data_IF_985153142604
#
_entry.id   IF_985153142604
#
_cell.length_a   1.000
_cell.length_b   1.000
_cell.length_c   1.000
_cell.angle_alpha   90.00
_cell.angle_beta   90.00
_cell.angle_gamma   90.00
#
_symmetry.space_group_name_H-M   'P 1'
#
loop_
_entity.id
_entity.type
_entity.pdbx_description
1 polymer ?
#
# COMPACT_ATOMS: atom_id res chain seq x y z
N UNK A 1 40.24 -3.27 27.81
CA UNK A 1 38.26 -3.38 28.30
C UNK A 1 37.81 -2.99 27.30
N UNK A 2 37.65 -3.51 26.35
CA UNK A 2 36.93 -2.92 24.90
C UNK A 2 35.35 -2.85 25.76
N UNK A 3 34.31 -1.52 25.34
CA UNK A 3 33.48 -1.61 25.66
C UNK A 3 31.99 -2.14 24.96
N UNK A 4 31.82 -3.16 25.22
CA UNK A 4 30.26 -3.96 24.56
C UNK A 4 29.22 -3.05 23.98
N UNK A 5 29.31 -2.49 22.99
CA UNK A 5 28.55 -1.59 21.51
C UNK A 5 27.24 -2.32 22.12
N UNK A 6 26.16 -1.64 23.10
CA UNK A 6 24.92 -2.83 22.97
C UNK A 6 24.40 -2.57 21.67
N UNK A 7 24.07 -3.85 20.90
CA UNK A 7 23.50 -4.15 19.75
C UNK A 7 22.09 -3.62 20.15
N UNK A 8 21.20 -2.34 19.20
CA UNK A 8 20.26 -2.29 19.02
C UNK A 8 19.61 -2.89 18.43
N UNK A 9 18.60 -3.45 18.78
CA UNK A 9 17.19 -4.45 18.20
C UNK A 9 17.26 -4.18 16.74
N UNK A 10 17.79 -4.98 16.02
CA UNK A 10 17.75 -4.67 14.83
C UNK A 10 16.07 -4.85 14.33
N UNK A 11 15.36 -4.27 14.12
CA UNK A 11 14.22 -3.93 13.40
C UNK A 11 14.37 -4.02 12.19
N UNK A 12 13.44 -5.55 11.22
CA UNK A 12 14.43 -5.96 10.07
C UNK A 12 13.19 -4.77 8.89
N UNK A 13 13.76 -4.21 8.47
CA UNK A 13 13.13 -3.28 7.03
C UNK A 13 12.12 -3.64 6.87
N UNK A 14 11.29 -2.41 6.73
CA UNK A 14 9.58 -2.45 6.58
C UNK A 14 9.94 -3.76 4.99
N UNK A 15 8.86 -4.43 4.99
CA UNK A 15 8.29 -5.35 3.85
C UNK A 15 9.31 -6.81 3.35
N UNK A 16 10.23 -6.84 4.36
CA UNK A 16 11.02 -8.38 3.72
C UNK A 16 10.73 -9.55 4.15
N UNK A 17 9.64 -9.48 5.47
CA UNK A 17 9.43 -11.08 5.64
C UNK A 17 7.61 -11.53 5.04
N UNK A 18 7.11 -12.13 5.29
CA UNK A 18 6.18 -12.88 5.29
C UNK A 18 5.41 -12.46 6.64
N UNK A 19 4.48 -11.62 6.77
CA UNK A 19 3.95 -10.92 8.03
C UNK A 19 2.53 -11.78 8.42
N UNK A 20 3.10 -12.57 9.42
CA UNK A 20 2.29 -13.56 10.30
C UNK A 20 2.74 -13.09 11.61
N UNK A 21 1.98 -12.30 11.94
CA UNK A 21 2.17 -11.39 13.38
C UNK A 21 1.02 -10.32 13.67
N UNK A 22 0.15 -10.65 14.37
CA UNK A 22 -0.82 -10.24 14.91
C UNK A 22 -0.74 -8.89 15.59
N UNK A 23 0.27 -8.29 15.37
CA UNK A 23 1.35 -6.98 15.65
C UNK A 23 0.86 -5.52 15.03
N UNK A 24 -0.12 -6.44 13.51
CA UNK A 24 -0.64 -4.91 12.32
C UNK A 24 -1.61 -5.38 11.73
N UNK A 25 -2.46 -4.82 12.02
CA UNK A 25 -3.83 -4.74 11.66
C UNK A 25 -3.95 -4.24 10.46
N UNK A 26 -4.84 -4.12 9.57
CA UNK A 26 -5.16 -2.98 8.28
C UNK A 26 -6.25 -2.06 8.93
N UNK A 27 -6.21 -0.70 8.27
CA UNK A 27 -6.87 0.21 9.26
C UNK A 27 -7.67 -0.02 7.85
N UNK A 28 -8.91 0.39 7.88
CA UNK A 28 -10.04 -0.02 6.34
C UNK A 28 -9.85 1.47 5.87
N UNK A 29 -9.11 2.61 6.33
CA UNK A 29 -8.81 3.53 5.13
C UNK A 29 -7.53 3.04 4.44
N UNK A 30 -7.97 3.45 2.87
CA UNK A 30 -7.32 3.50 1.57
C UNK A 30 -7.48 4.62 1.04
N UNK A 31 -6.37 4.81 0.25
CA UNK A 31 -5.97 5.95 -0.52
C UNK A 31 -5.66 5.68 -1.82
N UNK A 32 -6.25 6.60 -3.02
CA UNK A 32 -5.46 5.97 -3.85
C UNK A 32 -4.99 7.50 -4.82
N UNK A 33 -4.17 7.63 -5.34
CA UNK A 33 -3.54 8.51 -6.21
C UNK A 33 -3.02 8.54 -7.34
N UNK A 34 -2.65 9.06 -7.99
CA UNK A 34 -1.77 9.48 -9.36
C UNK A 34 -0.43 9.53 -8.67
N UNK A 35 0.31 8.58 -9.08
CA UNK A 35 1.85 8.70 -8.16
C UNK A 35 2.64 9.94 -8.59
N UNK A 36 3.33 10.65 -7.84
CA UNK A 36 4.05 12.35 -7.98
C UNK A 36 5.29 11.87 -8.59
N UNK A 37 6.32 10.90 -7.99
CA UNK A 37 7.46 10.67 -8.53
C UNK A 37 7.32 8.75 -8.50
N UNK A 38 8.45 8.44 -9.08
CA UNK A 38 8.67 7.00 -9.43
C UNK A 38 9.32 6.62 -8.15
N UNK A 39 9.27 6.58 -7.23
CA UNK A 39 10.28 5.82 -6.24
C UNK A 39 9.18 5.33 -5.26
N UNK A 40 7.98 4.87 -5.40
CA UNK A 40 6.80 4.02 -4.16
C UNK A 40 7.16 2.61 -5.31
N UNK A 41 7.47 1.38 -4.63
CA UNK A 41 7.57 0.19 -4.85
C UNK A 41 6.35 -0.45 -4.41
N UNK A 42 5.69 -1.23 -5.45
CA UNK A 42 4.79 -2.19 -5.41
C UNK A 42 4.72 -3.25 -4.17
N UNK A 43 4.20 -3.28 -3.25
CA UNK A 43 4.44 -4.61 -2.32
C UNK A 43 4.00 -6.02 -2.82
N UNK A 44 3.37 -6.26 -3.83
CA UNK A 44 2.91 -7.47 -4.42
C UNK A 44 4.14 -7.95 -5.11
N UNK A 45 4.76 -6.69 -6.23
CA UNK A 45 6.01 -7.01 -7.52
C UNK A 45 6.84 -7.12 -7.38
N UNK A 46 6.94 -5.69 -6.06
CA UNK A 46 8.30 -5.21 -6.35
C UNK A 46 8.86 -4.19 -6.97
N UNK A 47 8.39 -4.36 -8.05
CA UNK A 47 8.05 -3.16 -8.99
C UNK A 47 8.14 -1.36 -8.68
N UNK A 48 9.07 -0.57 -9.03
CA UNK A 48 8.38 0.95 -9.08
C UNK A 48 7.24 1.07 -9.43
N UNK A 49 6.76 2.02 -8.95
CA UNK A 49 5.34 2.73 -9.51
C UNK A 49 5.91 4.07 -10.15
N UNK A 50 5.56 3.68 -12.05
CA UNK A 50 5.87 5.07 -12.43
C UNK A 50 5.40 6.27 -12.12
N UNK A 51 6.09 7.47 -11.89
CA UNK A 51 5.35 8.84 -11.62
C UNK A 51 3.77 9.02 -13.04
N UNK A 52 3.15 9.29 -12.77
CA UNK A 52 2.02 9.61 -13.79
C UNK A 52 0.78 8.30 -13.73
N UNK A 53 1.09 7.33 -13.18
CA UNK A 53 0.09 5.69 -12.53
C UNK A 53 -0.49 6.12 -11.40
N UNK A 54 -1.60 5.43 -11.53
CA UNK A 54 -2.54 5.38 -10.14
C UNK A 54 -1.77 4.20 -9.51
N UNK A 55 -1.60 4.82 -8.34
CA UNK A 55 -1.19 3.71 -7.34
C UNK A 55 -2.54 3.84 -6.09
N UNK A 56 -2.72 2.74 -5.48
CA UNK A 56 -3.49 2.26 -4.06
C UNK A 56 -2.58 2.14 -2.83
N UNK A 57 -2.92 2.89 -1.59
CA UNK A 57 -1.97 2.86 -0.56
C UNK A 57 -2.81 2.29 0.61
N UNK A 58 -2.39 1.57 1.17
CA UNK A 58 -3.39 0.62 2.43
C UNK A 58 -2.36 1.36 3.63
N UNK A 59 -3.52 1.39 4.83
CA UNK A 59 -2.87 2.00 6.32
C UNK A 59 -2.69 0.79 6.76
N UNK A 60 -1.75 0.46 7.46
CA UNK A 60 -1.26 -0.65 8.96
C UNK A 60 -0.96 -0.01 10.10
N UNK A 61 -1.68 -0.32 10.71
CA UNK A 61 -1.35 0.33 12.75
C UNK A 61 -0.53 -0.62 13.32
N UNK A 62 0.10 -0.52 13.72
CA UNK A 62 1.13 -1.18 14.96
C UNK A 62 0.43 -1.31 15.89
N UNK A 63 0.02 -2.54 16.79
CA UNK A 63 -0.37 -2.34 18.29
C UNK A 63 0.37 -1.14 19.49
N UNK A 64 1.56 -0.97 18.99
CA UNK A 64 2.15 0.39 19.45
C UNK A 64 2.24 1.35 18.85
N UNK A 65 1.15 1.80 17.98
CA UNK A 65 0.99 2.95 17.67
C UNK A 65 1.63 3.48 16.47
N UNK A 66 3.06 2.71 15.95
CA UNK A 66 3.45 3.05 14.58
C UNK A 66 2.29 3.02 13.26
N UNK A 67 2.53 3.44 12.38
CA UNK A 67 1.54 4.05 10.83
C UNK A 67 2.71 3.25 10.02
N UNK A 68 1.84 2.67 9.23
CA UNK A 68 2.54 2.13 8.16
C UNK A 68 1.36 1.80 6.32
N UNK A 69 2.57 3.13 5.43
CA UNK A 69 1.41 3.06 4.00
C UNK A 69 2.02 2.19 3.33
N UNK A 70 1.63 1.27 2.52
CA UNK A 70 1.84 0.44 1.55
C UNK A 70 1.00 0.51 0.49
N UNK A 71 2.19 0.65 -0.89
CA UNK A 71 1.70 1.39 -2.09
C UNK A 71 1.40 -0.03 -3.23
N UNK A 72 0.78 0.23 -3.82
CA UNK A 72 0.62 -1.33 -4.91
C UNK A 72 -0.12 -0.74 -6.34
N UNK A 73 0.59 -1.27 -7.17
CA UNK A 73 0.28 -1.06 -8.61
C UNK A 73 -1.63 -1.51 -8.98
N UNK A 74 -2.54 -0.61 -9.54
CA UNK A 74 -4.24 -1.04 -9.50
C UNK A 74 -3.97 -2.62 -10.19
N UNK A 75 -3.03 -2.96 -10.71
CA UNK A 75 -3.14 -4.08 -11.38
C UNK A 75 -2.40 -5.63 -10.35
N UNK A 76 -1.73 -5.08 -9.57
CA UNK A 76 -1.05 -6.22 -8.77
C UNK A 76 -2.69 -6.16 -7.37
N UNK A 77 -3.31 -5.44 -7.06
CA UNK A 77 -4.31 -5.57 -6.20
C UNK A 77 -4.75 -6.78 -6.04
N UNK A 78 -5.39 -7.21 -7.47
CA UNK A 78 -6.03 -8.74 -7.44
C UNK A 78 -5.23 -9.77 -6.80
N UNK A 79 -3.79 -9.33 -6.11
CA UNK A 79 -3.08 -10.16 -5.65
C UNK A 79 -2.92 -10.01 -4.34
N UNK A 80 -3.72 -9.24 -3.56
CA UNK A 80 -4.01 -9.02 -2.24
C UNK A 80 -4.44 -9.81 -1.63
N UNK A 81 -3.71 -10.45 -0.64
CA UNK A 81 -4.92 -11.54 0.39
C UNK A 81 -5.59 -10.46 1.33
N UNK A 82 -6.67 -11.64 1.51
CA UNK A 82 -7.64 -11.18 2.03
C UNK A 82 -8.98 -9.97 1.83
N UNK A 83 -9.34 -10.16 0.50
CA UNK A 83 -10.95 -10.37 0.15
C UNK A 83 -11.52 -8.90 0.06
N UNK A 84 -11.12 -8.29 0.42
CA UNK A 84 -11.96 -6.53 0.28
C UNK A 84 -11.27 -5.42 -0.58
N UNK A 85 -10.85 -6.15 -1.56
CA UNK A 85 -10.61 -5.14 -2.79
C UNK A 85 -11.26 -3.88 -3.46
N UNK A 86 -12.87 -4.80 -3.45
CA UNK A 86 -14.03 -3.66 -3.53
C UNK A 86 -14.40 -3.00 -2.65
N UNK A 87 -14.35 -3.48 -1.28
CA UNK A 87 -14.98 -2.50 -0.22
C UNK A 87 -13.37 -1.68 -0.30
N UNK A 88 -12.17 -1.85 -0.77
CA UNK A 88 -11.58 -0.77 -0.39
C UNK A 88 -11.43 0.01 -1.35
N UNK A 89 -11.41 -0.39 -2.58
CA UNK A 89 -11.87 0.45 -3.97
C UNK A 89 -13.26 1.01 -3.64
N UNK A 90 -14.02 0.48 -3.10
CA UNK A 90 -15.39 2.13 -2.35
C UNK A 90 -14.81 2.99 -1.82
N UNK A 91 -14.76 2.94 -0.81
CA UNK A 91 -13.87 3.67 0.85
C UNK A 91 -13.01 4.45 -0.08
N UNK A 92 -11.81 4.06 -1.56
CA UNK A 92 -11.26 5.23 -1.81
C UNK A 92 -11.82 6.39 -2.61
N UNK A 93 -13.01 5.58 -3.49
CA UNK A 93 -13.87 6.37 -4.30
C UNK A 93 -14.84 7.13 -3.70
N UNK A 94 -15.57 7.11 -2.22
CA UNK A 94 -16.13 7.73 -1.15
C UNK A 94 -15.70 9.33 -1.06
N UNK A 95 -14.32 9.38 -0.89
CA UNK A 95 -13.66 10.47 -0.36
C UNK A 95 -12.94 11.64 -1.61
N UNK A 96 -12.98 10.93 -3.15
CA UNK A 96 -12.75 11.64 -4.06
C UNK A 96 -13.75 12.78 -4.55
N UNK A 97 -13.20 13.70 -5.06
CA UNK A 97 -14.34 14.67 -5.73
C UNK A 97 -14.68 13.37 -7.70
N UNK A 98 -15.69 14.51 -8.47
CA UNK A 98 -15.97 13.61 -9.24
C UNK A 98 -15.45 13.02 -10.38
N UNK A 99 -14.56 14.64 -10.37
CA UNK A 99 -13.80 14.45 -11.61
C UNK A 99 -12.46 13.54 -11.45
N UNK A 100 -12.30 13.08 -10.28
CA UNK A 100 -11.06 12.35 -10.07
C UNK A 100 -11.61 10.77 -9.98
N UNK A 101 -13.08 10.73 -9.22
CA UNK A 101 -13.34 9.53 -9.40
C UNK A 101 -13.82 8.57 -10.80
N UNK A 102 -14.19 9.37 -11.38
CA UNK A 102 -14.48 9.47 -13.22
C UNK A 102 -12.79 8.83 -13.41
N UNK A 103 -11.59 9.70 -13.41
CA UNK A 103 -10.31 8.92 -13.63
C UNK A 103 -10.15 8.02 -13.44
N UNK A 104 -9.89 7.66 -12.16
CA UNK A 104 -10.23 6.62 -11.42
C UNK A 104 -10.42 5.00 -11.77
N UNK A 105 -11.73 5.59 -12.06
CA UNK A 105 -12.81 4.23 -12.55
C UNK A 105 -12.41 4.26 -13.74
N UNK A 106 -12.08 4.98 -14.90
CA UNK A 106 -11.20 4.65 -16.31
C UNK A 106 -10.17 3.47 -16.19
N UNK A 107 -9.04 4.25 -15.24
CA UNK A 107 -7.88 3.75 -14.85
C UNK A 107 -8.24 2.52 -14.50
N UNK A 108 -9.46 2.12 -13.68
CA UNK A 108 -9.75 0.22 -12.88
C UNK A 108 -10.08 -0.36 -13.92
N UNK A 109 -10.43 0.45 -14.91
CA UNK A 109 -11.13 -0.45 -16.49
C UNK A 109 -10.45 -0.67 -17.07
N UNK A 110 -9.20 -0.47 -17.77
CA UNK A 110 -8.01 -0.40 -18.74
C UNK A 110 -7.36 -1.41 -18.09
N UNK A 111 -6.77 -1.60 -16.60
CA UNK A 111 -6.00 -2.14 -15.90
C UNK A 111 -7.41 -3.42 -15.40
N UNK A 112 -8.24 -3.73 -15.98
CA UNK A 112 -9.35 -4.39 -15.69
C UNK A 112 -8.93 -5.79 -17.41
N UNK A 113 -9.00 -4.54 -18.49
CA UNK A 113 -8.82 -5.10 -19.77
C UNK A 113 -7.19 -5.50 -20.05
N UNK A 114 -6.59 -5.50 -18.99
CA UNK A 114 -5.13 -6.17 -19.72
C UNK A 114 -4.60 -6.84 -18.73
#
# INVERSE_FOLDING_TARGET
MATEMQQLPQVPPPGTGPRSSGAWSRCDQAVARVAPIATTTCQVCSACIAKGQWQLGLMFIHVEGFMLMEWYHLQCTKSLPGGGLSDVLETVQSEMTPAQKQEFQAACQQVAAS
#
